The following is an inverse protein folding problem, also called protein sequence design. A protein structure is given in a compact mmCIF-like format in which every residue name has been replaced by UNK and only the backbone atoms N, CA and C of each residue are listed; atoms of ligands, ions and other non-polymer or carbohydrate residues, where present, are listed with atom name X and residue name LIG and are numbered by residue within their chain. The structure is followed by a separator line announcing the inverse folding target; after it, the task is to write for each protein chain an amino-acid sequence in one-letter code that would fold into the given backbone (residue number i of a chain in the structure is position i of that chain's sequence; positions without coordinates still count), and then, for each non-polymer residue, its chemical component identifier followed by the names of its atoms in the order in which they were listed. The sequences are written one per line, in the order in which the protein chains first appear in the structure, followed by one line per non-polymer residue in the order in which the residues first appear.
data_IF_905580153272
#
_entry.id   IF_905580153272
#
_cell.length_a   1.000
_cell.length_b   1.000
_cell.length_c   1.000
_cell.angle_alpha   90.00
_cell.angle_beta   90.00
_cell.angle_gamma   90.00
#
_symmetry.space_group_name_H-M   'P 1'
#
loop_
_entity.id
_entity.type
_entity.pdbx_description
1 polymer ?
#
# COMPACT_ATOMS: atom_id res chain seq x y z
N UNK A 1 11.09 -0.36 3.82
CA UNK A 1 11.99 1.53 3.83
C UNK A 1 10.67 1.66 4.45
N UNK A 2 10.60 3.07 5.30
CA UNK A 2 9.56 4.33 4.90
C UNK A 2 9.45 5.07 4.35
N UNK A 3 8.47 4.93 2.92
CA UNK A 3 8.60 6.18 2.55
C UNK A 3 7.84 7.15 2.47
N UNK A 4 9.02 8.40 1.96
CA UNK A 4 8.62 9.76 2.68
C UNK A 4 7.81 10.43 1.38
N UNK A 5 6.84 10.94 1.93
CA UNK A 5 5.82 12.19 1.57
C UNK A 5 6.91 12.98 0.63
N UNK A 6 6.43 13.51 -0.56
CA UNK A 6 7.01 14.80 -0.86
C UNK A 6 8.36 14.99 -1.68
N UNK A 7 8.89 13.50 -2.03
CA UNK A 7 10.12 13.44 -2.49
C UNK A 7 9.91 12.52 -4.11
N UNK A 8 9.11 13.56 -4.90
CA UNK A 8 8.96 12.97 -6.26
C UNK A 8 9.72 11.80 -6.93
N UNK A 9 10.96 12.38 -6.92
CA UNK A 9 11.92 11.51 -8.06
C UNK A 9 12.43 10.56 -7.03
N UNK A 10 12.26 10.22 -5.81
CA UNK A 10 13.09 9.56 -4.79
C UNK A 10 12.22 8.18 -3.98
N UNK A 11 10.99 8.74 -3.89
CA UNK A 11 9.66 7.81 -3.00
C UNK A 11 9.19 7.42 -4.07
N UNK A 12 8.48 6.17 -3.88
CA UNK A 12 7.22 5.50 -4.48
C UNK A 12 5.89 5.88 -4.22
N UNK A 13 5.31 5.69 -5.73
CA UNK A 13 3.80 6.13 -5.66
C UNK A 13 3.44 5.64 -6.57
N UNK A 14 1.51 5.52 -6.48
CA UNK A 14 0.63 4.91 -7.30
C UNK A 14 0.20 6.29 -7.90
N UNK A 15 0.08 6.44 -9.36
CA UNK A 15 -0.97 7.53 -9.84
C UNK A 15 -2.59 7.26 -9.36
N UNK A 16 -3.10 8.31 -8.43
CA UNK A 16 -4.72 7.94 -8.45
C UNK A 16 -5.76 9.09 -9.11
N UNK A 17 -6.78 9.49 -9.27
CA UNK A 17 -7.40 9.80 -10.39
C UNK A 17 -7.19 11.70 -9.88
N UNK A 18 -6.76 12.43 -8.66
CA UNK A 18 -6.63 13.50 -8.68
C UNK A 18 -5.45 14.25 -8.60
N UNK A 19 -4.39 12.63 -7.64
CA UNK A 19 -2.90 13.00 -7.37
C UNK A 19 -2.39 11.98 -7.11
N UNK A 20 -1.28 12.13 -6.30
CA UNK A 20 -0.28 10.71 -5.90
C UNK A 20 -0.49 10.16 -4.99
N UNK A 21 -0.72 8.57 -4.32
CA UNK A 21 -0.66 7.91 -3.58
C UNK A 21 0.79 7.52 -2.43
N UNK A 22 1.11 8.16 -1.90
CA UNK A 22 2.80 7.44 -1.19
C UNK A 22 2.22 6.62 -0.22
N UNK A 23 2.38 5.41 -0.31
CA UNK A 23 2.03 4.75 1.02
C UNK A 23 3.67 4.94 1.84
N UNK A 24 2.89 4.50 3.07
CA UNK A 24 4.09 4.59 4.23
C UNK A 24 4.85 3.76 4.04
N UNK A 25 4.79 2.35 3.56
CA UNK A 25 6.04 1.44 3.80
C UNK A 25 6.17 1.04 1.99
N UNK A 26 7.17 0.61 1.72
CA UNK A 26 7.76 -0.27 0.89
C UNK A 26 8.91 -1.08 1.30
N UNK A 27 8.69 -2.40 0.46
CA UNK A 27 9.65 -3.42 0.74
C UNK A 27 9.81 -4.26 -0.42
N UNK A 28 10.93 -4.98 -0.83
CA UNK A 28 11.15 -6.22 -1.94
C UNK A 28 11.62 -7.36 -0.35
N UNK A 29 11.00 -8.03 -0.86
CA UNK A 29 10.70 -9.37 0.09
C UNK A 29 11.67 -10.37 -0.59
N UNK A 30 12.46 -11.40 0.35
CA UNK A 30 13.56 -12.10 -0.16
C UNK A 30 13.43 -12.93 -1.38
N UNK A 31 12.12 -13.53 -1.44
CA UNK A 31 11.78 -14.21 -2.70
C UNK A 31 11.42 -13.28 -3.78
N UNK A 32 11.70 -12.22 -3.77
CA UNK A 32 11.52 -10.96 -4.96
C UNK A 32 10.11 -10.44 -5.41
N UNK A 33 9.27 -10.70 -4.20
CA UNK A 33 7.72 -9.69 -4.17
C UNK A 33 8.12 -8.40 -3.53
N UNK A 34 7.27 -7.67 -3.82
CA UNK A 34 7.07 -6.49 -3.56
C UNK A 34 5.80 -5.99 -2.65
N UNK A 35 6.24 -5.97 -1.06
CA UNK A 35 5.30 -5.28 -0.51
C UNK A 35 4.83 -3.68 -0.22
N UNK A 36 3.86 -3.32 -0.63
CA UNK A 36 2.94 -1.92 -0.12
C UNK A 36 2.62 -2.08 1.18
N UNK A 37 2.53 -1.18 2.39
CA UNK A 37 1.87 -0.86 3.37
C UNK A 37 1.39 -0.06 3.30
N UNK A 38 0.47 0.60 3.83
CA UNK A 38 -0.13 1.88 4.04
C UNK A 38 -0.96 1.79 5.69
N UNK A 39 -0.48 2.35 6.64
CA UNK A 39 -1.55 2.42 7.67
C UNK A 39 -2.55 3.57 8.10
N UNK A 40 -3.52 3.02 8.19
CA UNK A 40 -4.92 3.97 8.88
C UNK A 40 -5.48 3.78 9.97
N UNK A 41 -5.50 5.10 10.51
CA UNK A 41 -6.04 4.85 12.24
C UNK A 41 -7.81 4.67 11.63
N UNK A 42 -8.14 3.88 12.88
CA UNK A 42 -9.71 3.12 12.94
C UNK A 42 -10.60 4.37 12.54
N UNK A 43 -10.40 4.98 12.84
CA UNK A 43 -11.51 6.53 12.72
C UNK A 43 -11.23 7.01 11.45
N UNK A 44 -10.26 6.95 10.59
CA UNK A 44 -10.01 7.12 9.09
C UNK A 44 -10.60 6.35 7.96
N UNK A 45 -10.72 5.25 8.40
CA UNK A 45 -10.71 3.62 7.30
C UNK A 45 -12.08 3.45 6.78
N UNK A 46 -12.73 4.19 7.02
CA UNK A 46 -14.39 4.27 6.08
C UNK A 46 -14.99 5.67 4.99
N UNK A 47 -13.44 6.72 4.97
CA UNK A 47 -13.92 7.67 4.22
C UNK A 47 -13.68 7.27 2.65
N UNK A 48 -14.15 8.01 1.50
CA UNK A 48 -13.77 7.62 0.56
C UNK A 48 -12.30 7.50 -0.08
N UNK A 49 -11.49 8.61 0.10
CA UNK A 49 -9.77 8.39 0.19
C UNK A 49 -9.52 6.83 0.20
N UNK A 50 -10.05 6.13 1.23
CA UNK A 50 -9.47 4.67 2.01
C UNK A 50 -10.33 4.00 0.76
N UNK A 51 -11.42 4.14 0.05
CA UNK A 51 -12.11 3.25 -0.86
C UNK A 51 -11.24 3.41 -1.81
N UNK A 52 -10.77 4.25 -2.60
CA UNK A 52 -9.79 4.83 -3.79
C UNK A 52 -8.58 4.17 -3.59
N UNK A 53 -8.02 4.22 -2.66
CA UNK A 53 -6.18 3.40 -2.11
C UNK A 53 -6.47 2.37 -2.28
N UNK A 54 -7.92 1.56 -1.81
CA UNK A 54 -7.91 -0.22 -1.57
C UNK A 54 -7.89 -0.67 -3.15
N UNK A 55 -9.18 -0.14 -4.19
CA UNK A 55 -8.79 -0.18 -5.10
C UNK A 55 -7.61 0.00 -6.24
N UNK A 56 -6.86 0.92 -5.68
CA UNK A 56 -5.63 0.76 -6.44
C UNK A 56 -4.80 0.24 -6.11
N UNK A 57 -4.88 -0.35 -4.91
CA UNK A 57 -3.72 -1.54 -4.25
C UNK A 57 -4.39 -2.55 -4.63
N UNK A 58 -5.33 -3.33 -5.09
CA UNK A 58 -5.87 -4.21 -5.90
C UNK A 58 -5.34 -4.31 -7.04
N UNK A 59 -5.61 -3.33 -7.90
CA UNK A 59 -5.56 -2.99 -9.18
C UNK A 59 -3.54 -3.07 -9.11
N UNK A 60 -3.06 -2.90 -7.99
CA UNK A 60 -1.43 -2.72 -8.40
C UNK A 60 -1.10 -4.58 -8.07
N UNK A 61 -1.33 -5.08 -7.18
CA UNK A 61 -1.81 -6.76 -6.70
C UNK A 61 -2.01 -7.15 -8.13
N UNK A 62 -2.83 -6.77 -8.77
CA UNK A 62 -3.45 -7.93 -10.36
C UNK A 62 -2.48 -7.07 -11.58
N UNK A 63 -1.24 -6.07 -11.28
CA UNK A 63 -0.73 -5.49 -12.53
C UNK A 63 0.65 -6.98 -12.73
N UNK A 64 1.14 -7.75 -11.58
CA UNK A 64 2.44 -8.45 -12.11
C UNK A 64 1.90 -9.70 -11.33
N UNK A 65 1.56 -10.58 -11.80
CA UNK A 65 1.34 -12.01 -11.82
C UNK A 65 2.13 -12.36 -10.40
N UNK A 66 0.97 -12.48 -8.92
CA UNK A 66 1.38 -12.69 -7.94
C UNK A 66 2.97 -11.74 -6.94
N UNK A 67 3.20 -11.06 -8.44
CA UNK A 67 4.62 -10.23 -7.71
C UNK A 67 4.46 -9.15 -6.79
N UNK A 68 3.72 -8.61 -6.85
CA UNK A 68 3.28 -7.28 -5.98
C UNK A 68 2.14 -7.41 -4.57
N UNK A 69 2.00 -6.71 -3.52
CA UNK A 69 1.63 -7.32 -2.88
C UNK A 69 0.82 -6.02 -1.92
N UNK A 70 0.13 -6.06 -1.53
CA UNK A 70 -0.44 -4.28 -0.54
C UNK A 70 -1.37 -4.81 0.65
N UNK A 71 -1.19 -4.73 1.51
CA UNK A 71 -1.69 -4.06 2.91
C UNK A 71 -2.02 -3.22 3.34
N UNK A 72 -3.25 -2.82 3.88
CA UNK A 72 -3.45 -1.90 4.14
C UNK A 72 -4.11 -2.58 6.08
N UNK A 73 -3.59 -1.73 7.05
CA UNK A 73 -4.24 -2.56 8.15
C UNK A 73 -5.11 -1.52 8.43
N UNK A 74 -5.91 -1.84 9.37
CA UNK A 74 -7.16 -1.07 10.52
C UNK A 74 -6.30 -0.67 11.57
N UNK A 75 -5.80 0.18 12.18
CA UNK A 75 -5.03 0.20 13.09
C UNK A 75 -3.85 -0.82 13.33
N UNK A 76 -3.77 -1.62 14.95
CA UNK A 76 -2.53 -2.41 15.09
C UNK A 76 -2.44 -3.60 14.58
N UNK A 77 -3.56 -4.29 13.48
CA UNK A 77 -3.90 -5.16 12.92
C UNK A 77 -2.96 -5.51 11.59
N UNK A 78 -1.27 -6.37 12.38
CA UNK A 78 -0.56 -7.11 12.01
C UNK A 78 -1.23 -7.85 11.54
N UNK A 79 -2.28 -8.82 11.48
CA UNK A 79 -2.58 -10.07 10.92
C UNK A 79 -2.84 -9.72 9.37
N UNK A 80 -3.82 -8.81 8.89
CA UNK A 80 -3.66 -8.40 7.95
C UNK A 80 -2.16 -7.69 6.95
N UNK A 81 -1.66 -7.65 7.26
CA UNK A 81 -0.50 -7.77 6.69
C UNK A 81 0.39 -9.24 6.63
N UNK A 82 0.55 -9.78 7.25
CA UNK A 82 0.83 -11.30 7.55
C UNK A 82 -0.08 -12.21 6.32
N UNK A 83 -1.48 -12.00 6.48
CA UNK A 83 -2.65 -12.19 5.77
C UNK A 83 -1.82 -12.51 3.78
N UNK A 84 -1.54 -11.12 3.55
CA UNK A 84 -0.90 -11.34 2.50
C UNK A 84 0.90 -11.30 2.02
N UNK A 85 1.40 -11.92 2.87
CA UNK A 85 2.48 -12.57 2.39
C UNK A 85 2.60 -13.89 2.58
N UNK A 86 1.33 -14.53 2.86
CA UNK A 86 1.54 -15.89 2.94
C UNK A 86 1.66 -16.46 1.06
#
# INVERSE_FOLDING_TARGET
MRNLERRPDHSFWLPTSTDRFYPDFVAKLRDGRYLVVEYKGAHIWSNADSREKRALGELWMGRREGKCLFAMPKGPDFEAIRAVLR
#
